data_IF_585818546018
#
_entry.id   IF_585818546018
#
_cell.length_a   1.000
_cell.length_b   1.000
_cell.length_c   1.000
_cell.angle_alpha   90.00
_cell.angle_beta   90.00
_cell.angle_gamma   90.00
#
_symmetry.space_group_name_H-M   'P 1'
#
loop_
_entity.id
_entity.type
_entity.pdbx_description
1 polymer ?
#
# COMPACT_ATOMS: atom_id res chain seq x y z
N UNK A 1 28.25 -33.53 76.39
CA UNK A 1 27.04 -32.46 75.89
C UNK A 1 28.05 -32.60 74.20
N UNK A 2 26.41 -33.10 73.89
CA UNK A 2 26.79 -33.12 72.12
C UNK A 2 25.67 -31.48 71.82
N UNK A 3 26.55 -30.78 70.97
CA UNK A 3 25.75 -30.00 70.67
C UNK A 3 25.41 -30.03 69.03
N UNK A 4 24.12 -30.10 69.05
CA UNK A 4 23.28 -29.94 68.05
C UNK A 4 23.51 -28.93 66.75
N UNK A 5 24.40 -28.92 65.67
CA UNK A 5 24.51 -27.50 64.53
C UNK A 5 23.18 -27.86 63.54
N UNK A 6 22.12 -27.31 64.08
CA UNK A 6 21.33 -27.12 62.99
C UNK A 6 21.79 -26.15 61.96
N UNK A 7 22.04 -27.06 60.79
CA UNK A 7 22.31 -26.46 59.97
C UNK A 7 21.02 -25.56 59.01
N UNK A 8 20.84 -24.83 58.83
CA UNK A 8 19.41 -23.80 58.17
C UNK A 8 19.83 -23.75 56.66
N UNK A 9 19.56 -24.76 56.21
CA UNK A 9 18.99 -24.98 54.75
C UNK A 9 18.40 -23.46 53.99
N UNK A 10 19.20 -23.01 53.48
CA UNK A 10 18.15 -21.61 52.72
C UNK A 10 17.90 -21.70 51.19
N UNK A 11 16.49 -22.54 51.47
CA UNK A 11 16.12 -23.10 50.10
C UNK A 11 15.95 -21.81 49.21
N UNK A 12 16.68 -21.16 48.03
CA UNK A 12 16.47 -20.35 47.16
C UNK A 12 15.61 -20.40 46.12
N UNK A 13 14.22 -19.78 46.10
CA UNK A 13 13.07 -20.12 45.28
C UNK A 13 14.19 -19.38 44.17
N UNK A 14 14.07 -19.93 42.82
CA UNK A 14 14.04 -19.60 41.67
C UNK A 14 13.80 -18.28 41.25
N UNK A 15 14.14 -17.27 40.53
CA UNK A 15 13.82 -15.84 40.26
C UNK A 15 12.77 -16.41 39.00
N UNK A 16 11.74 -15.38 39.60
CA UNK A 16 10.64 -15.39 38.31
C UNK A 16 11.24 -15.40 37.03
N UNK A 17 10.67 -16.34 36.24
CA UNK A 17 11.14 -16.45 34.58
C UNK A 17 10.29 -15.01 34.18
N UNK A 18 10.98 -14.39 33.14
CA UNK A 18 10.13 -13.15 32.19
C UNK A 18 9.42 -14.11 31.62
N UNK A 19 7.90 -13.76 31.25
CA UNK A 19 6.69 -14.26 30.69
C UNK A 19 7.63 -14.13 29.32
N UNK A 20 6.88 -15.10 28.21
CA UNK A 20 7.53 -15.33 27.07
C UNK A 20 6.89 -13.53 26.01
N UNK A 21 7.98 -12.81 25.88
CA UNK A 21 7.42 -11.75 25.20
C UNK A 21 6.67 -12.49 23.81
N UNK A 22 5.26 -11.56 23.78
CA UNK A 22 4.35 -12.17 22.49
C UNK A 22 5.18 -11.33 21.52
N UNK A 23 5.84 -12.26 20.30
CA UNK A 23 6.01 -11.77 19.53
C UNK A 23 4.71 -11.19 18.58
N UNK A 24 4.83 -9.42 18.88
CA UNK A 24 3.95 -9.01 17.84
C UNK A 24 3.97 -9.22 16.38
N UNK A 25 3.52 -10.23 15.67
CA UNK A 25 3.53 -10.55 14.39
C UNK A 25 2.84 -8.96 13.68
N UNK A 26 4.25 -8.82 13.73
CA UNK A 26 4.28 -6.84 12.36
C UNK A 26 3.60 -7.06 11.10
N UNK A 27 2.05 -6.13 11.33
CA UNK A 27 1.25 -6.58 9.78
C UNK A 27 2.54 -6.76 8.74
N UNK A 28 1.72 -7.33 7.72
CA UNK A 28 2.43 -7.61 6.55
C UNK A 28 2.38 -6.40 5.49
N UNK A 29 3.94 -6.32 5.46
CA UNK A 29 3.92 -4.75 4.24
C UNK A 29 2.78 -4.79 3.32
N UNK A 30 2.58 -3.52 3.38
CA UNK A 30 1.66 -2.98 1.92
C UNK A 30 2.40 -3.65 1.14
N UNK A 31 1.64 -4.23 0.03
CA UNK A 31 1.47 -5.02 -1.20
C UNK A 31 1.85 -3.82 -2.19
N UNK A 32 2.53 -3.81 -3.44
CA UNK A 32 2.39 -2.66 -4.04
C UNK A 32 1.51 -3.25 -5.62
N UNK A 33 0.76 -2.35 -5.97
CA UNK A 33 0.01 -3.22 -6.97
C UNK A 33 -0.05 -1.48 -8.37
N UNK A 34 0.25 -2.34 -9.40
CA UNK A 34 0.21 -1.32 -10.85
C UNK A 34 -1.44 -1.09 -11.23
N UNK A 35 -1.68 -0.23 -11.51
CA UNK A 35 -2.67 0.19 -11.90
C UNK A 35 -2.57 0.81 -13.81
N UNK A 36 -2.99 0.01 -14.64
CA UNK A 36 -2.94 0.81 -15.97
C UNK A 36 -4.43 1.06 -16.05
N UNK A 37 -4.68 2.53 -16.61
CA UNK A 37 -5.92 2.98 -16.67
C UNK A 37 -5.74 3.17 -18.48
N UNK A 38 -6.74 2.81 -18.84
CA UNK A 38 -7.16 2.96 -20.68
C UNK A 38 -8.35 3.84 -20.45
N UNK A 39 -8.41 4.52 -21.88
CA UNK A 39 -10.01 5.02 -22.52
C UNK A 39 -10.92 3.86 -22.23
N UNK A 40 -12.22 3.96 -20.97
CA UNK A 40 -13.31 4.08 -21.31
C UNK A 40 -14.31 4.38 -22.17
N UNK A 41 -15.77 3.77 -21.96
CA UNK A 41 -16.70 3.74 -23.07
C UNK A 41 -16.99 5.36 -22.80
N UNK A 42 -16.90 5.77 -21.89
CA UNK A 42 -17.22 7.57 -22.05
C UNK A 42 -15.98 8.81 -22.22
N UNK A 43 -14.82 8.27 -22.36
CA UNK A 43 -13.48 8.57 -23.11
C UNK A 43 -14.43 9.24 -24.31
N UNK A 44 -13.66 10.67 -24.68
CA UNK A 44 -14.22 11.58 -25.46
C UNK A 44 -13.74 11.51 -26.53
N UNK A 45 -13.55 10.64 -27.63
CA UNK A 45 -12.96 10.32 -29.02
C UNK A 45 -12.65 11.84 -29.38
N UNK A 46 -11.05 11.45 -29.90
CA UNK A 46 -10.73 12.59 -30.90
C UNK A 46 -10.41 13.93 -29.70
N UNK A 47 -10.28 13.51 -28.34
CA UNK A 47 -9.61 14.67 -27.80
C UNK A 47 -8.90 14.37 -26.92
N UNK A 48 -7.87 15.13 -26.41
CA UNK A 48 -6.82 14.69 -26.09
C UNK A 48 -7.30 14.72 -24.05
N UNK A 49 -6.43 13.87 -23.30
CA UNK A 49 -6.54 14.16 -22.13
C UNK A 49 -6.93 15.38 -21.12
N UNK A 50 -6.63 16.26 -21.24
CA UNK A 50 -7.24 17.55 -21.12
C UNK A 50 -8.19 18.19 -21.28
N UNK A 51 -9.22 17.68 -22.10
CA UNK A 51 -10.24 17.86 -22.93
C UNK A 51 -11.37 17.03 -22.57
N UNK A 52 -10.37 15.94 -21.75
CA UNK A 52 -11.17 14.88 -20.70
C UNK A 52 -12.13 14.94 -19.67
N UNK A 53 -12.97 14.98 -18.95
CA UNK A 53 -13.44 15.41 -17.28
C UNK A 53 -13.04 14.27 -16.57
N UNK A 54 -11.60 14.83 -16.20
CA UNK A 54 -10.91 14.39 -15.24
C UNK A 54 -10.76 15.16 -14.21
N UNK A 55 -11.13 16.38 -14.25
CA UNK A 55 -11.33 17.12 -12.51
C UNK A 55 -10.94 16.29 -11.53
N UNK A 56 -12.28 15.38 -10.98
CA UNK A 56 -12.66 14.15 -9.99
C UNK A 56 -11.38 13.50 -9.90
N UNK A 57 -10.87 12.72 -11.13
CA UNK A 57 -9.89 11.74 -10.98
C UNK A 57 -8.43 12.30 -10.58
N UNK A 58 -8.03 13.06 -11.08
CA UNK A 58 -7.03 14.56 -10.58
C UNK A 58 -6.92 14.39 -8.86
N UNK A 59 -8.12 15.44 -8.42
CA UNK A 59 -8.57 15.09 -7.21
C UNK A 59 -8.43 13.57 -6.52
N UNK A 60 -8.79 12.64 -6.86
CA UNK A 60 -8.86 11.72 -6.45
C UNK A 60 -7.57 10.94 -6.22
N UNK A 61 -6.36 10.95 -7.32
CA UNK A 61 -5.25 10.70 -7.35
C UNK A 61 -4.63 11.30 -6.29
N UNK A 62 -4.50 12.90 -6.05
CA UNK A 62 -4.19 13.83 -5.11
C UNK A 62 -4.42 13.27 -4.09
N UNK A 63 -5.52 12.81 -3.19
CA UNK A 63 -5.62 12.31 -2.10
C UNK A 63 -5.15 11.43 -1.67
N UNK A 64 -4.92 10.36 -2.57
CA UNK A 64 -4.32 8.89 -2.41
C UNK A 64 -2.75 9.34 -2.39
N UNK A 65 -2.06 10.39 -3.10
CA UNK A 65 -0.63 10.83 -3.02
C UNK A 65 -0.40 11.51 -0.95
N UNK A 66 -1.66 12.00 -0.96
CA UNK A 66 -1.61 12.93 0.59
C UNK A 66 -1.41 11.73 1.92
N UNK A 67 -2.30 10.87 1.23
CA UNK A 67 -2.41 9.66 2.34
C UNK A 67 -1.50 8.30 2.34
N UNK A 68 -0.35 8.72 1.70
CA UNK A 68 0.36 7.99 1.13
C UNK A 68 0.52 6.26 0.43
N UNK A 69 -1.09 6.57 0.18
CA UNK A 69 -1.80 5.25 -0.86
C UNK A 69 -0.94 4.88 -2.04
N UNK A 70 -0.58 6.50 -2.83
CA UNK A 70 -0.11 6.33 -4.26
C UNK A 70 1.60 6.71 -3.97
N UNK A 71 2.13 5.85 -4.77
CA UNK A 71 3.79 5.48 -5.12
C UNK A 71 4.12 6.55 -5.94
N UNK A 72 3.68 6.75 -6.81
CA UNK A 72 3.74 7.40 -8.13
C UNK A 72 2.50 7.54 -8.96
N UNK A 73 2.27 8.77 -10.33
CA UNK A 73 1.22 7.94 -10.88
C UNK A 73 1.83 9.37 -12.00
N UNK A 74 1.37 9.11 -12.89
CA UNK A 74 1.01 9.60 -14.49
C UNK A 74 0.53 9.61 -15.25
N UNK A 75 0.67 9.96 -16.54
CA UNK A 75 -0.40 9.89 -18.14
C UNK A 75 0.86 9.28 -19.07
N UNK A 76 0.57 8.64 -19.57
CA UNK A 76 1.43 7.91 -20.45
C UNK A 76 1.53 9.30 -21.53
N UNK A 77 2.58 9.45 -22.08
CA UNK A 77 3.64 10.34 -22.96
C UNK A 77 3.81 10.16 -24.59
N UNK A 78 3.41 8.73 -24.98
CA UNK A 78 3.28 8.60 -26.47
C UNK A 78 2.02 8.54 -27.02
N UNK A 79 0.97 8.27 -26.37
CA UNK A 79 -0.65 8.41 -27.29
C UNK A 79 -1.41 9.44 -26.65
N UNK A 80 -0.72 9.88 -25.50
CA UNK A 80 -1.81 10.84 -24.72
C UNK A 80 -3.13 10.50 -24.58
N UNK A 81 -3.22 8.66 -23.92
CA UNK A 81 -4.26 8.50 -23.78
C UNK A 81 -3.87 7.32 -22.36
N UNK A 82 -4.53 7.66 -21.39
CA UNK A 82 -4.33 6.61 -20.22
C UNK A 82 -3.30 7.23 -19.62
N UNK A 83 -3.09 5.70 -18.82
CA UNK A 83 -1.72 6.42 -17.97
C UNK A 83 -1.45 5.14 -16.76
N UNK A 84 -0.27 5.53 -16.03
CA UNK A 84 -0.16 4.38 -14.92
C UNK A 84 -0.41 5.22 -13.55
N UNK A 85 -0.74 3.94 -12.45
CA UNK A 85 -0.50 4.13 -10.61
C UNK A 85 0.45 3.23 -9.97
N UNK A 86 1.07 3.67 -9.23
CA UNK A 86 1.34 2.40 -7.95
C UNK A 86 1.27 2.65 -7.01
N UNK A 87 0.12 1.93 -6.55
CA UNK A 87 -0.71 1.80 -5.35
C UNK A 87 -0.13 1.14 -4.26
N UNK A 88 -0.07 1.82 -2.71
CA UNK A 88 -0.10 0.43 -1.71
C UNK A 88 -0.87 0.50 -0.76
N UNK A 89 -1.48 -1.08 -0.78
CA UNK A 89 -2.72 -1.58 -0.41
C UNK A 89 -2.56 -2.68 0.43
N UNK A 90 -2.92 -2.87 1.50
CA UNK A 90 -2.90 -3.89 2.50
C UNK A 90 -3.62 -5.71 1.57
N UNK A 91 -4.04 -5.73 0.74
CA UNK A 91 -4.66 -6.92 0.10
C UNK A 91 -5.09 -6.36 -1.41
N UNK A 92 -5.23 -7.18 -2.23
CA UNK A 92 -5.46 -6.90 -3.67
C UNK A 92 -7.56 -6.83 -3.68
N UNK A 93 -8.12 -6.80 -2.35
CA UNK A 93 -9.65 -6.64 -2.32
C UNK A 93 -9.61 -5.11 -2.21
N UNK A 94 -8.51 -4.25 -0.98
CA UNK A 94 -7.97 -3.71 -0.58
C UNK A 94 -8.12 -2.30 -1.88
N UNK A 95 -7.04 -3.02 -2.71
CA UNK A 95 -6.27 -2.14 -3.89
C UNK A 95 -7.89 -1.80 -4.58
N UNK A 96 -8.74 -2.97 -4.69
CA UNK A 96 -10.27 -3.10 -5.85
C UNK A 96 -11.12 -2.26 -5.50
N UNK A 97 -11.08 -2.11 -4.00
CA UNK A 97 -12.24 -0.89 -3.46
C UNK A 97 -11.17 0.30 -3.09
N UNK A 98 -10.19 0.53 -3.31
CA UNK A 98 -9.52 1.95 -4.00
C UNK A 98 -9.77 2.34 -4.97
N UNK A 99 -9.72 2.18 -6.11
CA UNK A 99 -10.01 1.84 -7.45
C UNK A 99 -11.51 2.20 -7.69
N UNK A 100 -11.94 1.33 -7.36
CA UNK A 100 -13.63 1.50 -7.56
C UNK A 100 -14.37 2.95 -7.21
N UNK A 101 -13.46 3.28 -5.86
CA UNK A 101 -14.07 4.85 -5.52
C UNK A 101 -13.63 6.02 -6.77
N UNK A 102 -12.36 5.31 -7.57
CA UNK A 102 -11.89 6.41 -8.45
C UNK A 102 -13.28 7.46 -9.58
N UNK A 103 -13.74 8.42 -9.46
CA UNK A 103 -14.65 8.93 -10.28
C UNK A 103 -14.59 8.72 -11.24
N UNK A 104 -13.40 8.66 -12.26
CA UNK A 104 -13.47 8.20 -13.66
C UNK A 104 -13.61 6.75 -13.83
N UNK A 105 -13.40 5.84 -12.91
CA UNK A 105 -13.75 4.27 -13.14
C UNK A 105 -15.22 4.52 -13.23
N UNK A 106 -15.67 5.13 -12.05
CA UNK A 106 -17.08 4.61 -12.33
C UNK A 106 -17.66 5.76 -12.97
N UNK A 107 -17.41 6.87 -13.72
CA UNK A 107 -17.84 7.33 -15.00
C UNK A 107 -17.65 6.55 -16.02
N UNK A 108 -16.96 5.77 -15.95
CA UNK A 108 -16.53 4.98 -17.41
C UNK A 108 -15.71 5.58 -18.51
N UNK A 109 -14.87 6.97 -17.69
CA UNK A 109 -13.56 7.74 -18.67
C UNK A 109 -12.77 6.74 -18.70
N UNK A 110 -11.99 6.49 -17.64
CA UNK A 110 -11.51 4.98 -17.75
C UNK A 110 -11.50 3.79 -17.60
N UNK A 111 -10.91 2.64 -18.00
CA UNK A 111 -10.78 1.38 -17.67
C UNK A 111 -9.96 0.98 -16.95
N UNK A 112 -9.89 0.43 -16.34
CA UNK A 112 -8.81 -0.09 -14.85
C UNK A 112 -8.31 -1.32 -14.43
N UNK A 113 -6.67 -1.62 -15.09
CA UNK A 113 -6.45 -3.21 -14.74
C UNK A 113 -5.73 -2.57 -13.97
N UNK A 114 -5.66 -3.75 -12.44
CA UNK A 114 -4.64 -3.61 -11.48
C UNK A 114 -4.33 -5.31 -11.10
N UNK A 115 -3.23 -4.87 -11.16
CA UNK A 115 -2.17 -6.29 -10.89
C UNK A 115 -1.23 -5.95 -9.70
N UNK A 116 -1.44 -7.39 -9.09
CA UNK A 116 -0.09 -6.97 -7.86
C UNK A 116 1.64 -6.98 -8.39
N UNK A 117 2.25 -6.47 -7.55
CA UNK A 117 3.63 -6.26 -8.45
C UNK A 117 4.58 -6.24 -7.25
N UNK A 118 5.75 -6.77 -7.51
CA UNK A 118 6.67 -6.65 -6.73
C UNK A 118 8.21 -6.46 -6.58
N UNK A 119 8.18 -4.67 -6.77
CA UNK A 119 9.62 -4.16 -7.23
C UNK A 119 11.07 -5.36 -6.61
N UNK A 120 12.22 -5.86 -7.42
CA UNK A 120 13.29 -6.35 -7.10
C UNK A 120 14.26 -5.51 -7.54
N UNK A 121 14.13 -4.80 -8.40
CA UNK A 121 15.09 -3.92 -8.46
C UNK A 121 14.79 -2.50 -8.52
N UNK A 122 15.04 -1.41 -7.40
CA UNK A 122 14.98 -0.27 -7.29
C UNK A 122 16.05 0.55 -6.88
N UNK A 123 16.39 1.59 -7.67
CA UNK A 123 17.60 2.66 -7.73
C UNK A 123 18.24 3.42 -6.06
N UNK A 124 16.58 3.42 -5.02
CA UNK A 124 16.58 4.32 -3.95
C UNK A 124 16.31 5.35 -4.04
N UNK A 125 16.37 5.75 -5.49
CA UNK A 125 16.34 7.60 -6.03
C UNK A 125 14.79 7.34 -6.08
N UNK A 126 14.52 9.06 -5.88
CA UNK A 126 12.87 9.58 -6.83
C UNK A 126 13.12 9.30 -8.20
N UNK A 127 11.81 8.92 -8.43
CA UNK A 127 10.89 9.15 -9.44
C UNK A 127 11.37 10.06 -10.47
N UNK A 128 11.10 11.56 -10.23
CA UNK A 128 11.46 12.47 -10.72
C UNK A 128 11.83 13.80 -9.01
N UNK A 129 12.37 14.90 -9.81
CA UNK A 129 12.39 15.73 -9.38
C UNK A 129 11.78 16.95 -9.68
#
# INVERSE_FOLDING_TARGET
>A
MLGFLAALAVILAPAPQPAPTATVRSAPAPTLYIVIYRPGPAWIAGKPMNQQKLGPHVAFIRSLLADGRLVAGGPFTDTGEGGMAILRAASLADARAILATDPAVIAGVFEADLRPWEPRFDSGRPLAS
#
